data_IF_146067440945
#
_entry.id   IF_146067440945
#
_cell.length_a   1.000
_cell.length_b   1.000
_cell.length_c   1.000
_cell.angle_alpha   90.00
_cell.angle_beta   90.00
_cell.angle_gamma   90.00
#
_symmetry.space_group_name_H-M   'P 1'
#
loop_
_entity.id
_entity.type
_entity.pdbx_description
1 polymer ?
#
# COMPACT_ATOMS: atom_id res chain seq x y z
N UNK A 1 -19.30 -4.46 -15.19
CA UNK A 1 -17.94 -4.20 -14.58
C UNK A 1 -17.46 -4.43 -13.81
N UNK A 2 -17.10 -5.76 -13.47
CA UNK A 2 -17.00 -5.91 -11.64
C UNK A 2 -15.58 -5.10 -11.52
N UNK A 3 -16.03 -4.22 -10.48
CA UNK A 3 -15.50 -3.53 -9.55
C UNK A 3 -14.96 -4.58 -8.68
N UNK A 4 -13.69 -4.43 -8.33
CA UNK A 4 -13.00 -5.62 -7.06
C UNK A 4 -13.08 -5.30 -6.22
N UNK A 5 -13.62 -6.59 -5.42
CA UNK A 5 -14.50 -6.59 -4.21
C UNK A 5 -13.82 -5.36 -3.03
N UNK A 6 -12.59 -5.09 -3.66
CA UNK A 6 -11.80 -4.39 -2.35
C UNK A 6 -11.42 -2.98 -3.05
N UNK A 7 -11.44 -2.26 -2.00
CA UNK A 7 -10.94 -1.02 -2.39
C UNK A 7 -9.02 -1.04 -2.34
N UNK A 8 -8.88 -1.86 -1.13
CA UNK A 8 -7.68 -1.47 -0.31
C UNK A 8 -7.34 -2.85 0.08
N UNK A 9 -6.08 -3.17 0.46
CA UNK A 9 -5.56 -4.36 0.79
C UNK A 9 -4.40 -4.02 1.33
N UNK A 10 -4.26 -4.75 2.85
CA UNK A 10 -3.12 -4.84 3.61
C UNK A 10 -2.57 -6.50 3.15
N UNK A 11 -0.90 -5.85 2.84
CA UNK A 11 -0.48 -7.56 3.20
C UNK A 11 0.93 -7.49 3.89
N UNK A 12 0.64 -8.34 5.07
CA UNK A 12 2.03 -8.80 5.79
C UNK A 12 2.94 -9.79 4.91
N UNK A 13 4.64 -9.68 5.37
CA UNK A 13 5.72 -10.60 4.89
C UNK A 13 5.30 -10.75 3.35
N UNK A 14 5.33 -9.56 2.34
CA UNK A 14 4.90 -9.75 1.04
C UNK A 14 6.06 -10.25 0.56
N UNK A 15 6.39 -11.66 -0.52
CA UNK A 15 7.15 -12.24 -0.95
C UNK A 15 7.76 -11.25 -2.20
N UNK A 16 9.04 -10.99 -2.04
CA UNK A 16 9.41 -10.12 -2.75
C UNK A 16 10.34 -11.01 -3.83
N UNK A 17 10.27 -11.12 -5.48
CA UNK A 17 11.16 -12.07 -6.08
C UNK A 17 12.41 -11.47 -6.37
N UNK A 18 13.12 -11.71 -7.66
CA UNK A 18 14.64 -11.39 -8.12
C UNK A 18 14.21 -9.79 -8.29
N UNK A 19 13.11 -9.19 -8.94
CA UNK A 19 12.71 -8.13 -9.03
C UNK A 19 11.85 -7.26 -7.87
N UNK A 20 12.56 -6.38 -7.18
CA UNK A 20 12.42 -5.51 -5.93
C UNK A 20 10.81 -5.16 -5.71
N UNK A 21 10.17 -5.74 -7.04
CA UNK A 21 8.51 -5.07 -6.77
C UNK A 21 7.96 -6.44 -7.04
N UNK A 22 7.16 -5.99 -5.97
CA UNK A 22 5.90 -7.51 -5.79
C UNK A 22 5.19 -7.50 -6.95
N UNK A 23 4.50 -8.55 -7.26
CA UNK A 23 4.04 -8.56 -8.64
C UNK A 23 2.29 -8.06 -8.46
N UNK A 24 2.33 -6.85 -8.65
CA UNK A 24 1.02 -6.04 -8.46
C UNK A 24 0.00 -6.90 -9.95
N UNK A 25 -1.03 -7.19 -9.58
CA UNK A 25 -1.73 -7.51 -10.85
C UNK A 25 -1.95 -5.73 -11.28
N UNK A 26 -1.89 -5.07 -12.55
CA UNK A 26 -2.40 -4.13 -13.10
C UNK A 26 -3.94 -2.91 -12.30
N UNK A 27 -4.19 -3.70 -11.26
CA UNK A 27 -5.75 -3.29 -11.00
C UNK A 27 -4.76 -2.50 -9.80
N UNK A 28 -3.86 -2.15 -8.84
CA UNK A 28 -3.44 -1.97 -8.03
C UNK A 28 -2.06 -1.32 -7.83
N UNK A 29 -2.09 -0.33 -6.96
CA UNK A 29 -0.90 0.78 -6.86
C UNK A 29 -0.65 0.79 -5.73
N UNK A 30 0.65 -0.07 -5.76
CA UNK A 30 1.28 -0.39 -4.50
C UNK A 30 1.55 0.81 -3.33
N UNK A 31 1.71 0.58 -2.19
CA UNK A 31 1.80 1.55 -1.16
C UNK A 31 3.21 0.67 -0.02
N UNK A 32 4.25 1.64 -0.44
CA UNK A 32 5.49 1.04 0.61
C UNK A 32 5.53 1.79 1.69
N UNK A 33 6.14 0.96 2.62
CA UNK A 33 6.63 2.05 3.65
C UNK A 33 7.73 2.71 3.62
N UNK A 34 7.84 3.86 4.11
CA UNK A 34 9.08 4.96 4.08
C UNK A 34 10.29 4.39 4.06
N UNK A 35 11.37 4.72 3.31
CA UNK A 35 12.40 3.84 3.44
C UNK A 35 12.04 2.03 2.62
N UNK A 36 11.34 1.62 2.06
CA UNK A 36 11.45 0.92 0.74
C UNK A 36 12.44 0.87 0.01
N UNK A 37 13.69 0.11 -0.32
CA UNK A 37 14.50 0.35 -1.13
C UNK A 37 14.20 -0.94 -2.26
N UNK A 38 14.36 -0.55 -3.21
CA UNK A 38 14.11 -1.62 -3.88
C UNK A 38 15.70 -2.45 -4.46
N UNK A 39 16.56 -2.44 -3.60
CA UNK A 39 17.64 -3.49 -3.11
C UNK A 39 17.41 -4.30 -2.41
N UNK A 40 16.04 -3.97 -0.99
CA UNK A 40 15.61 -4.72 0.09
C UNK A 40 16.99 -5.25 1.26
N UNK A 41 17.82 -3.97 1.08
CA UNK A 41 18.87 -3.55 2.25
C UNK A 41 17.68 -3.76 3.39
N UNK A 42 16.76 -3.44 3.59
CA UNK A 42 15.90 -3.13 4.75
C UNK A 42 14.70 -3.82 4.39
N UNK A 43 14.46 -5.60 4.38
CA UNK A 43 13.21 -5.97 4.04
C UNK A 43 11.84 -5.73 4.74
N UNK A 44 10.93 -5.07 3.54
CA UNK A 44 9.39 -4.69 3.87
C UNK A 44 8.88 -5.72 4.29
N UNK A 45 8.10 -5.49 5.74
CA UNK A 45 7.33 -6.15 6.30
C UNK A 45 5.77 -6.34 6.30
N UNK A 46 5.30 -4.68 6.06
CA UNK A 46 4.09 -3.96 5.35
C UNK A 46 3.82 -3.54 4.17
N UNK A 47 3.00 -3.73 3.77
CA UNK A 47 2.48 -2.79 2.22
C UNK A 47 1.11 -2.66 1.98
N UNK A 48 0.70 -1.69 1.61
CA UNK A 48 -0.88 -1.61 1.20
C UNK A 48 -1.22 -1.23 -0.19
N UNK A 49 -2.13 -2.03 -1.11
CA UNK A 49 -2.60 -1.76 -2.20
C UNK A 49 -3.80 -1.23 -2.73
N UNK A 50 -3.53 -0.44 -2.94
CA UNK A 50 -4.77 0.31 -3.53
C UNK A 50 -5.48 0.60 -5.29
N UNK A 51 -6.69 -0.44 -4.85
CA UNK A 51 -7.50 -0.15 -6.30
C UNK A 51 -7.33 0.80 -7.38
N UNK A 52 -7.06 0.65 -8.75
CA UNK A 52 -6.88 1.68 -9.28
C UNK A 52 -8.20 2.63 -9.81
N UNK A 53 -9.54 1.32 -9.70
CA UNK A 53 -11.06 2.07 -10.08
C UNK A 53 -10.85 3.26 -8.57
N UNK A 54 -10.74 3.24 -7.48
CA UNK A 54 -10.51 4.19 -6.29
C UNK A 54 -9.46 5.62 -7.01
N UNK A 55 -10.57 6.81 -6.57
CA UNK A 55 -10.46 8.06 -7.16
C UNK A 55 -8.73 7.97 -6.69
N UNK A 56 -8.13 9.11 -7.98
CA UNK A 56 -6.71 8.77 -7.30
C UNK A 56 -6.42 10.23 -6.68
N UNK A 57 -7.39 10.78 -6.60
CA UNK A 57 -7.45 12.19 -5.88
C UNK A 57 -8.16 12.34 -4.18
N UNK A 58 -8.50 11.35 -4.21
CA UNK A 58 -9.11 10.86 -2.83
C UNK A 58 -8.35 10.77 -2.25
N UNK A 59 -7.56 9.74 -2.41
CA UNK A 59 -6.31 8.80 -1.39
C UNK A 59 -5.06 9.47 -1.34
N UNK A 60 -4.28 9.21 -0.68
CA UNK A 60 -2.81 9.64 -0.57
C UNK A 60 -2.04 8.93 0.18
N UNK A 61 -0.93 8.35 0.11
CA UNK A 61 0.10 7.98 1.14
C UNK A 61 0.37 9.10 2.01
N UNK A 62 0.52 8.39 3.23
CA UNK A 62 1.04 8.74 4.58
C UNK A 62 2.32 8.63 5.17
N UNK A 63 3.37 9.43 4.69
CA UNK A 63 4.96 9.11 4.72
C UNK A 63 5.25 8.58 6.39
N UNK A 64 5.30 7.36 7.40
CA UNK A 64 5.96 7.38 8.47
C UNK A 64 7.09 6.40 8.44
N UNK A 65 7.97 7.33 9.27
CA UNK A 65 9.00 7.02 9.79
C UNK A 65 9.35 5.53 10.62
N UNK A 66 8.82 4.25 9.55
CA UNK A 66 9.45 2.95 10.06
C UNK A 66 9.36 2.45 8.56
N UNK A 67 9.90 1.60 8.32
CA UNK A 67 9.60 0.42 7.20
C UNK A 67 9.07 -0.91 7.42
N UNK A 68 8.23 -0.51 8.65
CA UNK A 68 7.28 -1.77 9.16
C UNK A 68 5.70 -1.25 8.84
N UNK A 69 5.33 0.18 8.43
CA UNK A 69 4.38 0.76 8.41
C UNK A 69 4.08 1.65 7.08
N UNK A 70 3.11 0.66 6.61
CA UNK A 70 2.71 1.31 5.30
C UNK A 70 1.68 2.10 5.39
N UNK A 71 1.15 3.31 5.14
CA UNK A 71 -0.35 4.04 5.40
C UNK A 71 -0.64 4.95 4.74
N UNK A 72 -1.93 5.18 4.28
CA UNK A 72 -2.88 6.03 3.73
C UNK A 72 -3.74 6.83 4.41
N UNK A 73 -4.15 8.14 3.54
CA UNK A 73 -5.30 8.79 4.36
C UNK A 73 -6.61 8.72 3.29
N UNK A 74 -7.75 8.55 2.66
CA UNK A 74 -8.92 8.39 2.12
C UNK A 74 -9.53 9.56 2.56
N UNK A 75 -9.98 10.57 1.89
CA UNK A 75 -10.80 11.51 1.60
C UNK A 75 -12.33 11.78 1.17
N UNK A 76 -13.26 11.50 1.48
CA UNK A 76 -14.37 11.71 0.90
C UNK A 76 -15.77 12.63 1.90
N UNK A 77 -17.01 12.10 1.54
CA UNK A 77 -18.17 13.40 1.94
C UNK A 77 -18.34 12.70 3.57
N UNK A 78 -17.69 11.45 4.05
CA UNK A 78 -17.48 10.65 5.07
C UNK A 78 -16.32 11.43 5.87
N UNK A 79 -15.32 12.64 5.80
CA UNK A 79 -14.51 12.64 6.54
C UNK A 79 -13.35 11.72 6.09
N UNK A 80 -12.39 12.02 6.90
CA UNK A 80 -10.88 11.05 6.50
C UNK A 80 -10.93 9.65 7.20
N UNK A 81 -10.49 8.94 6.55
CA UNK A 81 -9.99 7.50 7.02
C UNK A 81 -8.49 7.18 6.59
N UNK A 82 -7.85 6.75 7.78
CA UNK A 82 -6.44 6.63 7.81
C UNK A 82 -6.21 5.22 8.19
N UNK A 83 -5.54 4.54 7.18
CA UNK A 83 -5.32 2.86 7.47
C UNK A 83 -3.75 2.85 7.63
N UNK A 84 -3.50 2.06 8.28
CA UNK A 84 -2.46 1.51 8.67
C UNK A 84 -1.84 0.58 8.67
N UNK A 85 -1.15 0.11 7.61
CA UNK A 85 -0.43 -1.20 8.04
C UNK A 85 0.71 -1.45 8.45
N UNK A 86 0.79 -2.52 9.59
CA UNK A 86 1.52 -2.20 10.64
C UNK A 86 1.58 -3.09 11.19
N UNK A 87 3.72 -4.10 10.44
CA UNK A 87 4.18 -5.35 11.29
C UNK A 87 5.00 -4.98 12.67
N UNK A 88 4.25 -5.65 13.49
CA UNK A 88 5.21 -6.20 14.72
C UNK A 88 5.68 -6.97 15.35
#
# INVERSE_FOLDING_TARGET
MQIGEFDVVGIQEPGFDFRPQTRSTGEWTMVYPKGHDATQKKTTRALLMVNIALDSSSWKQLPVNSVDVAAIEIKGVFGKLRIFSIYN
#
